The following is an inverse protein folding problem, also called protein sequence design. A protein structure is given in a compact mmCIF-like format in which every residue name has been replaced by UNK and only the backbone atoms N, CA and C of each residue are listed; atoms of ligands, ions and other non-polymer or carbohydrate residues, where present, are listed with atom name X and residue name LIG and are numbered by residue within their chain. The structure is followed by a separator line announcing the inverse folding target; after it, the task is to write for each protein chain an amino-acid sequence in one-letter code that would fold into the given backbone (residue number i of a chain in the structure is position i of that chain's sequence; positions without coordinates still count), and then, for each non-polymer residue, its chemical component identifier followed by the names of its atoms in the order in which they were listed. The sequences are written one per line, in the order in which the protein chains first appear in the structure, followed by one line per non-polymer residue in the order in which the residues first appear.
data_IF_285550072132
#
_entry.id   IF_285550072132
#
_cell.length_a   1.000
_cell.length_b   1.000
_cell.length_c   1.000
_cell.angle_alpha   90.00
_cell.angle_beta   90.00
_cell.angle_gamma   90.00
#
_symmetry.space_group_name_H-M   'P 1'
#
loop_
_entity.id
_entity.type
_entity.pdbx_description
1 polymer ?
#
# COMPACT_ATOMS: atom_id res chain seq x y z
N UNK A 1 -7.42 -5.73 -6.36
CA UNK A 1 -5.87 -5.32 -5.46
C UNK A 1 -6.03 -3.71 -4.63
N UNK A 2 -7.29 -3.42 -4.53
CA UNK A 2 -7.37 -2.68 -3.70
C UNK A 2 -8.81 -2.74 -2.98
N UNK A 3 -9.64 -2.66 -1.81
CA UNK A 3 -10.70 -3.12 -1.31
C UNK A 3 -10.94 -2.38 -0.26
N UNK A 4 -12.75 -1.78 0.11
CA UNK A 4 -12.87 -1.03 1.34
C UNK A 4 -13.04 -2.37 2.25
N UNK A 5 -12.80 -1.79 4.04
CA UNK A 5 -12.84 -2.22 5.08
C UNK A 5 -13.74 -1.10 5.78
N UNK A 6 -14.96 -1.63 6.14
CA UNK A 6 -15.83 -0.87 6.64
C UNK A 6 -15.66 -1.12 8.23
N UNK A 7 -14.98 0.19 9.46
CA UNK A 7 -15.39 -0.24 10.60
C UNK A 7 -15.98 0.75 11.51
N UNK A 8 -16.73 0.01 12.50
CA UNK A 8 -17.67 0.15 13.27
C UNK A 8 -17.24 0.36 14.52
N UNK A 9 -17.34 1.62 14.95
CA UNK A 9 -17.42 1.92 16.36
C UNK A 9 -17.91 2.44 17.46
N UNK A 10 -18.05 2.63 18.59
CA UNK A 10 -18.70 3.47 19.85
C UNK A 10 -19.82 2.50 20.36
N UNK A 11 -20.57 3.02 20.93
CA UNK A 11 -21.80 2.08 21.73
C UNK A 11 -22.83 3.17 21.24
N UNK A 12 -24.21 1.99 21.06
CA UNK A 12 -25.85 2.38 20.43
C UNK A 12 -25.98 3.61 21.88
N UNK A 13 -26.65 4.70 21.32
CA UNK A 13 -26.88 4.73 19.91
C UNK A 13 -26.18 5.55 19.33
N UNK A 14 -24.60 5.77 19.86
CA UNK A 14 -23.52 7.01 19.30
C UNK A 14 -22.47 5.72 18.45
N UNK A 15 -23.09 5.62 17.14
CA UNK A 15 -22.03 4.71 16.48
C UNK A 15 -21.65 5.47 15.49
N UNK A 16 -20.04 5.24 15.41
CA UNK A 16 -19.66 6.19 14.09
C UNK A 16 -19.05 4.84 13.13
N UNK A 17 -19.38 5.07 11.72
CA UNK A 17 -18.92 4.06 10.84
C UNK A 17 -17.80 4.58 9.65
N UNK A 18 -16.97 3.86 9.13
CA UNK A 18 -15.12 4.91 8.91
C UNK A 18 -15.47 4.02 7.80
N UNK A 19 -15.12 4.39 6.80
CA UNK A 19 -14.66 3.57 5.01
C UNK A 19 -13.46 3.66 4.80
N UNK A 20 -12.57 2.75 4.74
CA UNK A 20 -11.36 2.98 4.63
C UNK A 20 -10.64 2.25 2.68
N UNK A 21 -10.09 3.09 1.96
CA UNK A 21 -9.29 1.97 0.94
C UNK A 21 -8.30 1.17 1.32
N UNK A 22 -8.06 -0.01 1.34
CA UNK A 22 -6.92 -0.53 1.82
C UNK A 22 -6.40 -1.64 0.78
N UNK A 23 -4.89 -1.51 0.54
CA UNK A 23 -3.94 -1.86 -0.75
C UNK A 23 -2.95 -2.08 0.46
N UNK A 24 -1.40 -2.89 -0.67
CA UNK A 24 -0.52 -2.50 -0.13
C UNK A 24 -0.08 -1.58 0.40
N UNK A 25 0.66 -1.07 1.91
CA UNK A 25 1.08 0.03 2.05
C UNK A 25 2.52 0.26 1.42
N UNK A 26 3.46 -0.27 0.92
CA UNK A 26 4.64 -0.04 0.19
C UNK A 26 5.44 0.15 1.17
N UNK A 27 5.74 -0.47 2.26
CA UNK A 27 6.57 0.06 3.58
C UNK A 27 7.68 0.02 2.92
N UNK A 28 8.86 1.09 4.22
CA UNK A 28 9.76 1.25 3.81
C UNK A 28 10.93 0.09 4.62
N UNK A 29 10.46 -0.28 5.54
CA UNK A 29 11.06 -1.59 6.07
C UNK A 29 10.13 -2.78 5.78
N UNK A 30 10.25 -3.36 4.85
CA UNK A 30 8.89 -3.97 3.62
C UNK A 30 9.19 -5.87 4.50
N UNK A 31 8.90 -6.34 5.57
CA UNK A 31 9.24 -7.56 6.09
C UNK A 31 8.78 -8.33 4.63
N UNK A 32 8.23 -8.51 4.01
CA UNK A 32 7.44 -9.30 2.41
C UNK A 32 8.39 -9.29 1.51
N UNK A 33 9.74 -8.41 1.65
CA UNK A 33 10.81 -8.58 0.60
C UNK A 33 11.83 -8.74 1.46
N UNK A 34 12.27 -8.92 2.87
CA UNK A 34 12.91 -9.88 3.21
C UNK A 34 13.69 -11.04 3.66
N UNK A 35 11.71 -11.57 4.24
CA UNK A 35 11.95 -12.94 3.66
C UNK A 35 11.62 -13.74 2.07
N UNK A 36 11.68 -13.13 1.24
CA UNK A 36 11.18 -14.02 -0.31
C UNK A 36 12.78 -14.48 -0.42
N UNK A 37 12.90 -16.02 -0.30
CA UNK A 37 13.75 -16.50 -0.75
C UNK A 37 14.48 -16.36 -2.20
N UNK A 38 13.75 -16.26 -2.82
CA UNK A 38 14.43 -15.92 -4.75
C UNK A 38 14.62 -14.29 -4.55
N UNK A 39 14.39 -13.25 -3.75
CA UNK A 39 14.49 -12.32 -4.34
C UNK A 39 13.28 -11.33 -4.96
N UNK A 40 12.31 -12.44 -5.51
CA UNK A 40 10.98 -12.16 -6.35
C UNK A 40 10.08 -11.28 -5.76
N UNK A 41 9.94 -10.61 -4.43
CA UNK A 41 9.64 -9.67 -3.92
C UNK A 41 10.70 -8.43 -3.51
N UNK A 42 10.97 -7.81 -4.35
CA UNK A 42 11.85 -6.53 -4.44
C UNK A 42 11.17 -5.07 -4.32
N UNK A 43 12.66 -4.28 -3.58
CA UNK A 43 12.12 -2.72 -4.08
C UNK A 43 12.45 -2.03 -5.55
N UNK A 44 11.28 -1.54 -5.67
CA UNK A 44 11.69 -0.83 -7.64
C UNK A 44 12.47 0.31 -7.26
N UNK A 45 14.24 0.04 -7.94
CA UNK A 45 14.83 1.35 -8.02
C UNK A 45 15.24 1.73 -6.70
N UNK A 46 15.61 3.39 -6.58
CA UNK A 46 15.49 3.95 -5.37
C UNK A 46 13.93 4.55 -4.68
N UNK A 47 13.07 3.77 -4.92
CA UNK A 47 12.04 3.87 -4.59
C UNK A 47 11.29 3.15 -3.47
N UNK A 48 10.66 3.45 -2.50
CA UNK A 48 9.73 2.46 -1.27
C UNK A 48 8.58 1.78 -2.03
N UNK A 49 8.76 1.40 -3.33
CA UNK A 49 7.36 1.12 -4.20
C UNK A 49 7.99 -0.40 -3.93
N UNK A 50 7.38 -0.99 -3.41
CA UNK A 50 7.75 -2.85 -3.69
C UNK A 50 7.36 -3.60 -4.44
N UNK A 51 7.61 -4.28 -5.05
CA UNK A 51 7.07 -4.91 -6.74
C UNK A 51 7.38 -6.84 -6.09
N UNK A 52 6.62 -6.92 -6.86
CA UNK A 52 7.29 -8.93 -7.18
C UNK A 52 7.27 -8.99 -8.76
N UNK A 53 8.53 -10.00 -8.86
CA UNK A 53 8.90 -10.45 -10.30
C UNK A 53 8.25 -11.48 -10.62
N UNK A 54 7.25 -11.61 -11.61
CA UNK A 54 6.44 -13.31 -11.63
C UNK A 54 7.33 -14.29 -11.92
N UNK A 55 8.49 -14.07 -12.57
CA UNK A 55 9.53 -15.25 -13.30
C UNK A 55 10.17 -15.27 -12.10
N UNK A 56 10.74 -14.63 -11.11
CA UNK A 56 11.38 -15.15 -9.89
C UNK A 56 10.45 -15.94 -8.55
N UNK A 57 9.02 -15.35 -8.89
CA UNK A 57 8.28 -16.54 -7.54
C UNK A 57 7.90 -17.32 -8.15
N UNK A 58 8.34 -18.69 -6.77
CA UNK A 58 7.87 -19.99 -6.60
C UNK A 58 6.46 -20.20 -5.96
N UNK A 59 5.91 -18.76 -5.87
CA UNK A 59 4.75 -19.25 -4.83
C UNK A 59 4.55 -19.71 -3.60
N UNK A 60 5.73 -19.47 -2.73
CA UNK A 60 5.94 -19.85 -1.53
C UNK A 60 4.57 -19.49 -0.51
N UNK A 61 4.36 -18.32 -0.89
CA UNK A 61 3.38 -17.41 0.28
C UNK A 61 3.83 -16.96 1.40
N UNK A 62 5.14 -16.93 1.60
CA UNK A 62 5.79 -16.67 2.38
C UNK A 62 5.28 -15.14 3.21
N UNK A 63 5.31 -14.05 1.41
CA UNK A 63 5.10 -12.83 2.12
C UNK A 63 3.38 -12.19 2.09
N UNK A 64 2.69 -13.59 1.77
CA UNK A 64 1.12 -13.53 2.20
C UNK A 64 1.59 -13.51 3.95
N UNK A 65 1.91 -14.57 4.17
CA UNK A 65 1.95 -14.66 5.86
C UNK A 65 2.77 -13.25 6.98
N UNK A 66 3.68 -12.85 6.00
CA UNK A 66 4.30 -12.01 6.87
C UNK A 66 3.79 -10.22 6.23
N UNK A 67 2.57 -10.48 6.08
CA UNK A 67 2.15 -8.78 5.12
C UNK A 67 0.97 -8.62 6.00
N UNK A 68 1.18 -7.82 7.43
CA UNK A 68 -0.03 -7.38 8.29
C UNK A 68 -1.34 -6.69 7.73
N UNK A 69 -1.27 -6.49 6.54
CA UNK A 69 -2.27 -5.80 5.79
C UNK A 69 -2.94 -6.71 5.06
N UNK A 70 -2.83 -8.03 4.59
CA UNK A 70 -3.29 -8.47 4.01
C UNK A 70 -3.59 -8.56 2.20
N UNK A 71 -2.21 -7.37 2.15
CA UNK A 71 -2.08 -6.89 0.68
C UNK A 71 -1.76 -7.72 -0.32
N UNK A 72 -1.75 -9.02 -0.19
CA UNK A 72 -0.84 -10.08 -1.28
C UNK A 72 -2.07 -11.53 -1.31
N UNK A 73 -1.99 -11.59 -2.98
CA UNK A 73 -2.93 -12.59 -3.20
C UNK A 73 -2.23 -13.45 -4.47
N UNK A 74 -2.69 -14.92 -4.56
CA UNK A 74 -2.30 -15.99 -5.38
C UNK A 74 -2.71 -15.61 -6.55
N UNK A 75 -2.17 -15.57 -8.20
CA UNK A 75 -2.80 -15.10 -8.98
C UNK A 75 -2.76 -16.71 -9.97
N UNK A 76 -4.05 -16.94 -10.08
CA UNK A 76 -4.69 -18.09 -10.88
C UNK A 76 -4.47 -17.70 -12.28
N UNK A 77 -4.00 -19.23 -13.18
CA UNK A 77 -3.76 -20.43 -13.11
C UNK A 77 -2.22 -20.08 -12.55
N UNK A 78 -1.28 -19.12 -12.66
CA UNK A 78 0.27 -18.78 -12.75
C UNK A 78 0.74 -19.38 -11.56
N UNK A 79 -0.12 -19.20 -9.91
CA UNK A 79 0.53 -19.44 -9.08
C UNK A 79 1.65 -18.23 -8.36
N UNK A 80 2.08 -17.06 -9.03
CA UNK A 80 2.61 -16.64 -8.23
C UNK A 80 2.28 -15.53 -7.74
N UNK A 81 2.40 -14.93 -6.58
CA UNK A 81 1.89 -13.49 -5.78
C UNK A 81 2.11 -12.26 -6.34
N UNK A 82 0.94 -11.86 -6.25
CA UNK A 82 0.56 -10.11 -6.73
C UNK A 82 -0.17 -9.20 -5.83
N UNK A 83 -0.04 -8.25 -6.03
CA UNK A 83 -0.29 -7.19 -5.03
C UNK A 83 -0.65 -5.77 -6.18
N UNK A 84 -0.92 -4.72 -5.25
CA UNK A 84 -0.27 -3.27 -5.59
C UNK A 84 0.69 -2.84 -6.01
N UNK A 85 0.97 -2.21 -7.03
CA UNK A 85 2.20 -1.84 -7.98
C UNK A 85 2.31 -0.33 -7.38
N UNK A 86 1.26 0.49 -7.00
CA UNK A 86 1.21 1.77 -7.20
C UNK A 86 1.46 2.34 -8.53
N UNK A 87 1.10 1.35 -9.50
CA UNK A 87 0.90 1.81 -10.97
C UNK A 87 2.85 2.19 -11.66
N UNK A 88 3.42 1.47 -10.97
CA UNK A 88 4.82 2.07 -11.50
C UNK A 88 5.33 2.53 -12.84
N UNK A 89 4.57 2.06 -13.76
CA UNK A 89 4.40 2.29 -14.96
C UNK A 89 4.00 3.38 -15.68
N UNK A 90 2.78 3.86 -14.62
CA UNK A 90 2.22 4.96 -14.81
C UNK A 90 2.76 6.25 -14.21
N UNK A 91 4.19 6.03 -12.67
CA UNK A 91 4.51 6.57 -12.40
C UNK A 91 5.86 6.71 -12.71
N UNK A 92 6.60 6.09 -13.60
CA UNK A 92 7.93 6.21 -14.38
C UNK A 92 7.72 7.26 -15.48
N UNK A 93 5.99 7.63 -15.90
CA UNK A 93 5.65 8.49 -17.07
C UNK A 93 5.47 9.58 -16.27
N UNK A 94 5.66 10.20 -14.95
CA UNK A 94 4.77 11.24 -14.37
C UNK A 94 3.27 11.37 -14.38
N UNK A 95 2.60 9.92 -14.39
CA UNK A 95 1.47 10.38 -14.24
C UNK A 95 1.16 9.37 -12.69
N UNK A 96 -0.06 9.56 -12.52
CA UNK A 96 -0.42 9.33 -10.64
C UNK A 96 -0.89 7.79 -11.12
N UNK A 97 -0.92 7.40 -9.69
CA UNK A 97 -2.15 6.14 -10.31
C UNK A 97 -3.24 5.96 -10.58
N UNK A 98 -3.70 5.25 -10.62
CA UNK A 98 -4.72 4.69 -11.36
C UNK A 98 -6.21 5.22 -10.57
N UNK A 99 -6.14 4.30 -9.25
CA UNK A 99 -6.70 4.62 -8.31
C UNK A 99 -6.85 6.68 -8.01
N UNK A 100 -6.07 7.21 -7.70
CA UNK A 100 -5.76 8.60 -8.00
C UNK A 100 -6.85 9.16 -8.79
N UNK A 101 -6.08 9.09 -10.04
CA UNK A 101 -6.53 9.99 -11.20
C UNK A 101 -8.62 9.30 -11.49
N UNK A 102 -8.75 7.82 -10.95
CA UNK A 102 -9.69 7.95 -11.02
C UNK A 102 -11.31 8.14 -10.01
N UNK A 103 -10.24 8.85 -8.23
CA UNK A 103 -11.46 9.10 -7.83
C UNK A 103 -12.06 9.94 -7.91
N UNK A 104 -13.23 9.72 -7.46
CA UNK A 104 -14.64 10.72 -8.29
C UNK A 104 -14.97 11.72 -7.16
N UNK A 105 -14.37 11.29 -5.52
CA UNK A 105 -14.23 12.36 -4.46
C UNK A 105 -12.88 12.90 -4.76
N UNK A 106 -11.66 12.96 -5.16
CA UNK A 106 -10.51 13.66 -5.40
C UNK A 106 -10.18 13.42 -3.74
N UNK A 107 -10.14 12.26 -2.90
CA UNK A 107 -9.87 12.01 -1.97
C UNK A 107 -8.60 11.02 -1.41
N UNK A 108 -8.12 10.92 -2.77
CA UNK A 108 -6.74 10.31 -2.63
C UNK A 108 -5.53 10.76 -3.41
N UNK A 109 -4.35 10.73 -2.58
CA UNK A 109 -3.34 11.55 -3.26
C UNK A 109 -1.94 10.68 -3.44
N UNK A 110 -1.22 11.06 -4.24
CA UNK A 110 -0.18 10.48 -4.57
C UNK A 110 1.50 11.65 -4.32
N UNK A 111 2.63 11.03 -4.03
CA UNK A 111 3.38 11.91 -4.21
C UNK A 111 4.72 11.49 -3.50
N UNK A 112 6.11 12.34 -4.01
CA UNK A 112 6.94 12.13 -3.05
C UNK A 112 6.76 12.36 -1.68
N UNK A 113 7.09 11.73 -0.67
CA UNK A 113 7.45 12.32 0.79
C UNK A 113 8.64 12.83 1.03
N UNK A 114 9.89 12.53 0.07
CA UNK A 114 10.82 13.43 -0.20
C UNK A 114 10.84 14.86 -0.69
N UNK A 115 9.92 14.99 -1.54
CA UNK A 115 9.61 16.59 -1.87
C UNK A 115 8.91 17.62 -0.88
N UNK A 116 9.09 18.49 -0.17
CA UNK A 116 8.67 19.13 0.54
C UNK A 116 7.17 20.01 -0.18
N UNK A 117 7.62 20.04 -1.64
CA UNK A 117 6.49 20.72 -2.00
C UNK A 117 5.41 19.69 -2.73
N UNK A 118 5.83 18.65 -2.36
CA UNK A 118 4.40 17.41 -2.99
C UNK A 118 3.07 17.58 -2.12
N UNK A 119 2.21 17.54 -2.68
CA UNK A 119 1.10 17.75 -2.52
C UNK A 119 0.97 16.69 -1.02
N UNK A 120 1.06 15.49 -1.31
CA UNK A 120 1.36 14.49 0.32
C UNK A 120 2.21 15.06 1.74
N UNK A 121 3.26 15.41 1.16
CA UNK A 121 4.07 16.30 2.20
C UNK A 121 3.75 17.44 2.80
N UNK A 122 2.77 18.12 1.74
CA UNK A 122 1.94 19.52 2.59
C UNK A 122 0.73 18.67 3.72
N UNK A 123 0.00 17.89 2.81
CA UNK A 123 -1.33 17.59 3.93
C UNK A 123 -0.75 16.50 4.93
N UNK A 124 0.62 15.67 5.07
CA UNK A 124 0.86 15.14 6.40
C UNK A 124 1.62 16.46 7.23
N UNK A 125 1.99 16.92 6.75
CA UNK A 125 2.44 18.11 7.58
C UNK A 125 0.99 19.49 7.95
N UNK A 126 -0.13 19.36 7.48
CA UNK A 126 -0.76 20.52 8.03
C UNK A 126 -2.32 19.70 8.42
N UNK A 127 -2.72 18.30 8.34
CA UNK A 127 -3.27 17.68 8.79
C UNK A 127 -2.82 16.11 9.60
N UNK A 128 -4.16 15.81 10.64
CA UNK A 128 -3.67 14.51 11.26
C UNK A 128 -3.67 13.31 10.22
N UNK A 129 -2.83 12.23 11.02
CA UNK A 129 -3.02 10.97 10.33
C UNK A 129 -2.81 9.93 11.13
N UNK A 130 -3.49 8.70 10.45
CA UNK A 130 -2.87 7.53 10.96
C UNK A 130 -2.15 6.30 9.77
N UNK A 131 -1.53 5.82 10.29
CA UNK A 131 -1.25 4.60 9.37
C UNK A 131 -1.31 3.59 9.98
N UNK A 132 -1.83 2.46 9.46
CA UNK A 132 -2.31 0.73 9.69
C UNK A 132 -1.19 -0.25 10.53
N UNK A 133 -0.90 -0.91 11.29
CA UNK A 133 -0.57 -1.54 11.92
C UNK A 133 0.98 -0.82 12.46
N UNK A 134 1.23 0.12 13.02
CA UNK A 134 2.15 0.65 13.23
C UNK A 134 3.05 -0.06 14.29
N UNK A 135 2.56 -0.97 14.92
CA UNK A 135 3.49 -1.81 16.29
C UNK A 135 4.15 -2.95 15.19
N UNK A 136 3.56 -3.15 13.97
CA UNK A 136 4.82 -4.00 13.39
C UNK A 136 6.22 -3.46 12.27
N UNK A 137 6.61 -2.56 12.70
CA UNK A 137 7.79 -1.92 12.35
C UNK A 137 7.97 -2.02 11.35
N UNK A 138 7.05 -2.37 10.04
CA UNK A 138 6.76 -2.51 8.87
C UNK A 138 6.74 -0.77 8.28
N UNK A 139 7.22 -0.11 8.59
CA UNK A 139 7.00 1.52 8.31
C UNK A 139 6.03 1.59 6.99
N UNK A 140 4.88 1.67 7.30
CA UNK A 140 3.61 1.87 5.89
C UNK A 140 3.86 3.33 4.82
N UNK A 141 3.66 3.16 3.96
CA UNK A 141 3.27 4.63 2.96
C UNK A 141 2.13 5.26 2.88
N UNK A 142 1.32 4.32 3.48
CA UNK A 142 -0.30 4.59 3.28
C UNK A 142 -0.84 5.41 4.24
N UNK A 143 -1.11 6.85 4.40
CA UNK A 143 -1.64 7.24 5.29
C UNK A 143 -2.71 7.91 5.29
N UNK A 144 -3.86 7.49 6.33
CA UNK A 144 -5.24 7.87 6.47
C UNK A 144 -5.17 9.15 7.06
N UNK A 145 -5.86 10.07 6.25
CA UNK A 145 -6.09 11.47 7.15
C UNK A 145 -7.49 11.45 7.50
N UNK A 146 -7.49 12.11 9.24
CA UNK A 146 -8.27 12.24 10.30
C UNK A 146 -8.78 13.53 10.48
#
# INVERSE_FOLDING_TARGET
RDWIVEATSGTYPNLTTEFRSERCNHCSNPTCVTLCPTGASHLWKDTNIVLVEPAKCTGCKACIAACPYDARLVMHPDGYIDKCTFCHHRVEQGLDPACVSSCPTHCMHFGSLDDAGSIVSQLLKNRKHKVLHPETGNEPNVYYLT
#
